data_IF_741936247928
#
_entry.id   IF_741936247928
#
_cell.length_a   1.000
_cell.length_b   1.000
_cell.length_c   1.000
_cell.angle_alpha   90.00
_cell.angle_beta   90.00
_cell.angle_gamma   90.00
#
_symmetry.space_group_name_H-M   'P 1'
#
loop_
_entity.id
_entity.type
_entity.pdbx_description
1 polymer ?
#
# COMPACT_ATOMS: atom_id res chain seq x y z
N UNK A 1 0.83 15.74 -20.52
CA UNK A 1 1.66 15.34 -18.99
C UNK A 1 0.63 15.78 -17.68
N UNK A 2 0.19 15.20 -16.58
CA UNK A 2 -0.56 16.07 -15.82
C UNK A 2 0.50 16.28 -14.87
N UNK A 3 0.17 17.27 -14.20
CA UNK A 3 0.56 18.03 -13.19
C UNK A 3 1.14 17.13 -12.17
N UNK A 4 0.45 16.37 -11.48
CA UNK A 4 0.49 15.37 -10.22
C UNK A 4 2.05 14.58 -11.29
N UNK A 5 1.69 13.77 -12.12
CA UNK A 5 2.66 13.31 -12.77
C UNK A 5 4.08 13.52 -12.81
N UNK A 6 3.97 15.34 -13.17
CA UNK A 6 5.16 15.76 -13.13
C UNK A 6 5.77 15.78 -11.67
N UNK A 7 4.92 16.11 -10.83
CA UNK A 7 5.44 16.27 -9.41
C UNK A 7 6.22 14.75 -8.77
N UNK A 8 5.24 13.88 -9.26
CA UNK A 8 5.69 12.50 -8.89
C UNK A 8 6.94 12.24 -9.40
N UNK A 9 7.63 12.36 -10.54
CA UNK A 9 8.76 12.17 -11.47
C UNK A 9 9.65 13.01 -10.80
N UNK A 10 9.28 14.21 -10.88
CA UNK A 10 10.49 14.99 -9.88
C UNK A 10 10.97 14.81 -8.33
N UNK A 11 9.68 14.30 -7.15
CA UNK A 11 9.82 13.32 -6.34
C UNK A 11 11.07 12.18 -6.30
N UNK A 12 10.68 11.49 -7.45
CA UNK A 12 11.45 10.14 -7.63
C UNK A 12 12.95 10.88 -8.45
N UNK A 13 13.05 11.39 -9.06
CA UNK A 13 14.14 12.24 -9.03
C UNK A 13 15.03 12.52 -7.83
N UNK A 14 14.53 13.30 -7.10
CA UNK A 14 15.19 14.06 -5.96
C UNK A 14 15.37 12.81 -4.70
N UNK A 15 14.97 11.40 -5.18
CA UNK A 15 15.58 10.47 -4.12
C UNK A 15 17.34 9.34 -4.96
N UNK A 16 16.86 9.90 -5.83
CA UNK A 16 18.48 9.68 -6.71
C UNK A 16 19.27 10.64 -6.50
N UNK A 17 18.83 11.82 -6.37
CA UNK A 17 19.75 13.08 -5.84
C UNK A 17 20.14 13.38 -5.05
N UNK A 18 19.46 12.52 -3.95
CA UNK A 18 19.65 12.44 -2.54
C UNK A 18 20.73 11.35 -2.21
N UNK A 19 20.32 10.38 -2.73
CA UNK A 19 21.46 9.32 -3.13
C UNK A 19 22.62 9.09 -2.60
N UNK A 20 22.97 10.28 -4.40
CA UNK A 20 23.84 10.20 -4.03
C UNK A 20 25.03 11.07 -3.63
N UNK A 21 23.96 12.73 -3.19
CA UNK A 21 24.27 13.37 -2.39
C UNK A 21 24.80 12.66 -1.08
N UNK A 22 24.25 11.70 -0.44
CA UNK A 22 24.61 11.34 0.93
C UNK A 22 25.32 9.55 0.63
N UNK A 23 25.84 9.46 -0.34
CA UNK A 23 25.98 7.99 -0.72
C UNK A 23 25.42 6.84 0.28
N UNK A 24 24.01 6.98 0.35
CA UNK A 24 23.42 6.00 1.40
C UNK A 24 22.13 5.55 0.73
N UNK A 25 21.79 4.85 1.15
CA UNK A 25 19.70 4.57 0.56
C UNK A 25 19.41 5.77 0.52
N UNK A 26 18.61 5.84 0.21
CA UNK A 26 17.12 6.60 -0.02
C UNK A 26 15.70 5.89 -0.63
N UNK A 27 14.30 6.20 0.31
CA UNK A 27 13.16 5.66 0.07
C UNK A 27 11.94 7.02 -0.25
N UNK A 28 11.19 6.35 -0.87
CA UNK A 28 9.73 7.41 -1.17
C UNK A 28 8.72 6.75 -0.28
N UNK A 29 7.83 7.46 0.37
CA UNK A 29 6.74 7.10 1.04
C UNK A 29 6.51 5.97 0.04
N UNK A 30 4.77 5.17 0.61
CA UNK A 30 4.32 4.42 -0.09
C UNK A 30 3.59 5.07 -1.18
N UNK A 31 3.81 4.49 -2.64
CA UNK A 31 3.28 4.92 -3.49
C UNK A 31 2.29 3.75 -4.19
N UNK A 32 1.12 4.49 -4.52
CA UNK A 32 0.06 3.57 -4.85
C UNK A 32 0.05 2.97 -6.27
N UNK A 33 -1.15 2.20 -6.83
CA UNK A 33 -0.93 1.59 -8.33
C UNK A 33 -1.18 2.34 -9.70
N UNK A 34 -1.51 3.43 -9.14
CA UNK A 34 -1.63 4.82 -10.43
C UNK A 34 -0.05 5.40 -10.27
N UNK A 35 0.39 5.79 -9.04
CA UNK A 35 2.12 6.47 -9.28
C UNK A 35 3.01 5.35 -9.64
N UNK A 36 2.66 3.95 -9.21
CA UNK A 36 3.40 3.06 -9.73
C UNK A 36 3.54 2.48 -11.20
N UNK A 37 2.14 2.51 -11.93
CA UNK A 37 1.80 2.43 -13.45
C UNK A 37 2.85 3.71 -14.20
N UNK A 38 2.80 5.51 -13.34
CA UNK A 38 3.64 6.16 -13.92
C UNK A 38 4.73 6.01 -14.28
N UNK A 39 5.05 5.78 -12.46
CA UNK A 39 7.18 5.51 -12.79
C UNK A 39 7.36 4.68 -13.66
N UNK A 40 6.40 3.19 -14.03
CA UNK A 40 7.09 2.59 -14.83
C UNK A 40 6.66 3.04 -16.59
N UNK A 41 6.03 3.75 -16.58
CA UNK A 41 5.64 3.99 -18.44
C UNK A 41 6.43 5.40 -18.65
N UNK A 42 6.67 6.38 -17.60
CA UNK A 42 7.42 7.42 -17.31
C UNK A 42 8.52 7.85 -17.28
N UNK A 43 9.25 6.70 -15.69
CA UNK A 43 10.20 7.09 -15.44
C UNK A 43 11.69 6.20 -16.05
N UNK A 44 12.53 6.59 -16.38
CA UNK A 44 13.75 5.51 -16.61
C UNK A 44 14.55 5.85 -15.21
N UNK A 45 14.92 4.49 -14.92
CA UNK A 45 15.75 4.35 -13.85
C UNK A 45 17.57 4.83 -14.53
N UNK A 46 18.06 5.66 -13.95
CA UNK A 46 19.16 6.27 -14.24
C UNK A 46 20.41 5.04 -13.64
N UNK A 47 21.40 5.18 -14.75
CA UNK A 47 22.34 3.84 -14.74
C UNK A 47 23.30 4.00 -13.30
N UNK A 48 23.89 3.15 -12.90
CA UNK A 48 24.78 3.11 -11.43
C UNK A 48 23.80 3.49 -10.17
N UNK A 49 22.41 2.56 -9.90
CA UNK A 49 21.51 2.10 -9.34
C UNK A 49 21.16 1.07 -9.08
N UNK A 50 20.87 0.52 -7.60
CA UNK A 50 20.24 -0.53 -7.29
C UNK A 50 18.79 0.16 -7.16
N UNK A 51 18.11 -0.60 -7.41
CA UNK A 51 16.17 -0.10 -7.19
C UNK A 51 15.44 -1.22 -6.49
N UNK A 52 14.90 -1.11 -5.03
CA UNK A 52 13.68 -1.82 -5.26
C UNK A 52 12.37 -1.20 -4.86
N UNK A 53 11.23 -2.25 -5.29
CA UNK A 53 10.17 -1.81 -4.86
C UNK A 53 9.66 -2.72 -4.27
N UNK A 54 9.48 -2.25 -3.13
CA UNK A 54 8.54 -3.37 -1.90
C UNK A 54 7.86 -3.06 -1.07
N UNK A 55 6.71 -3.61 -0.67
CA UNK A 55 5.67 -3.25 0.11
C UNK A 55 5.15 -4.16 1.74
N UNK A 56 6.41 -4.88 1.87
CA UNK A 56 6.36 -5.61 3.21
C UNK A 56 5.81 -7.20 2.42
N UNK A 57 5.26 -7.06 1.68
CA UNK A 57 4.80 -8.93 1.38
C UNK A 57 4.83 -8.82 -0.32
N UNK A 58 5.07 -9.88 -0.64
CA UNK A 58 5.34 -10.13 -2.33
C UNK A 58 3.92 -9.86 -2.72
N UNK A 59 2.94 -9.72 -2.99
CA UNK A 59 1.55 -8.98 -3.40
C UNK A 59 1.26 -7.70 -2.79
N UNK A 60 2.25 -7.01 -2.31
CA UNK A 60 1.45 -5.61 -1.96
C UNK A 60 0.70 -5.30 -3.38
N UNK A 61 0.00 -4.32 -3.08
CA UNK A 61 -0.42 -3.41 -3.95
C UNK A 61 0.22 -1.94 -4.06
N UNK A 62 0.47 -1.59 -2.32
CA UNK A 62 1.54 -0.43 -2.20
C UNK A 62 2.48 -0.31 -2.25
N UNK A 63 3.80 0.21 -2.55
CA UNK A 63 4.74 -0.28 -2.46
C UNK A 63 5.96 0.86 -2.32
N UNK A 64 7.22 1.11 -1.62
CA UNK A 64 8.06 1.58 -1.38
C UNK A 64 9.05 1.49 -2.45
N UNK A 65 9.51 2.93 -3.64
CA UNK A 65 10.64 2.47 -3.87
C UNK A 65 11.91 3.25 -2.86
N UNK A 66 12.72 2.11 -2.83
CA UNK A 66 13.97 2.20 -2.60
C UNK A 66 15.20 2.21 -3.48
N UNK A 67 15.95 3.50 -3.46
CA UNK A 67 17.26 3.36 -4.22
C UNK A 67 18.84 3.21 -3.83
N UNK A 68 19.18 2.31 -3.78
CA UNK A 68 20.67 2.39 -3.51
C UNK A 68 21.33 2.59 -4.02
N UNK A 69 23.34 2.85 -3.98
CA UNK A 69 24.23 3.35 -4.58
C UNK A 69 24.73 1.85 -5.50
N UNK A 70 25.36 2.21 -6.28
CA UNK A 70 25.66 0.78 -7.03
C UNK A 70 26.63 -0.08 -6.66
N UNK A 71 27.32 0.12 -5.58
CA UNK A 71 28.45 -0.65 -4.71
C UNK A 71 27.16 -1.31 -3.83
N UNK A 72 25.95 -1.25 -3.59
CA UNK A 72 25.38 -1.85 -2.38
C UNK A 72 23.79 -2.57 -2.96
N UNK A 73 24.04 -3.81 -1.96
CA UNK A 73 22.57 -4.54 -2.58
C UNK A 73 21.51 -4.23 -2.44
N UNK A 74 20.50 -4.64 -3.10
CA UNK A 74 19.41 -3.97 -2.75
C UNK A 74 18.27 -5.18 -1.90
N UNK A 75 18.27 -4.61 -0.66
CA UNK A 75 17.65 -6.02 0.43
C UNK A 75 16.41 -5.22 0.73
N UNK A 76 15.52 -6.50 1.08
CA UNK A 76 14.06 -6.18 1.67
C UNK A 76 14.05 -5.50 3.07
N UNK A 77 15.29 -6.25 3.92
CA UNK A 77 15.66 -6.26 5.07
C UNK A 77 15.68 -4.44 5.44
N UNK A 78 16.15 -3.93 4.59
CA UNK A 78 16.53 -2.27 4.61
C UNK A 78 15.69 -1.45 4.46
N UNK A 79 14.09 -1.79 3.89
CA UNK A 79 12.85 -1.12 3.25
C UNK A 79 12.52 -0.41 4.85
N UNK A 80 12.23 0.41 5.40
CA UNK A 80 11.77 0.87 6.45
C UNK A 80 9.93 1.07 6.31
N UNK A 81 10.03 0.15 6.39
CA UNK A 81 8.28 -0.83 6.38
C UNK A 81 8.44 -1.17 8.16
N UNK A 82 7.39 -1.24 8.51
CA UNK A 82 6.93 -1.53 9.84
C UNK A 82 5.53 -2.63 9.63
N UNK A 83 5.42 -3.77 9.94
CA UNK A 83 3.57 -4.30 10.73
C UNK A 83 3.45 -4.18 11.53
N UNK A 84 2.37 -3.68 11.85
CA UNK A 84 1.41 -3.33 12.76
C UNK A 84 -0.22 -4.49 13.25
N UNK A 85 -0.03 -5.20 14.00
CA UNK A 85 -1.28 -6.25 14.25
C UNK A 85 -2.20 -5.19 15.32
N UNK A 86 -3.67 -5.35 14.61
CA UNK A 86 -4.34 -4.87 15.57
C UNK A 86 -5.55 -6.01 15.67
N UNK A 87 -5.47 -6.46 16.97
CA UNK A 87 -6.36 -7.58 17.45
C UNK A 87 -8.10 -6.93 17.66
N UNK A 88 -8.73 -7.42 17.36
CA UNK A 88 -9.95 -7.09 17.66
C UNK A 88 -11.07 -8.29 18.31
N UNK A 89 -11.92 -7.77 19.06
CA UNK A 89 -12.43 -8.52 19.83
C UNK A 89 -13.71 -9.83 18.93
N UNK A 90 -13.52 -11.08 19.31
CA UNK A 90 -14.39 -11.57 18.09
C UNK A 90 -15.86 -11.48 17.89
N UNK A 91 -16.53 -10.74 18.46
CA UNK A 91 -17.61 -10.20 17.80
C UNK A 91 -18.02 -9.08 17.37
N UNK A 92 -16.85 -7.92 16.90
CA UNK A 92 -16.75 -6.94 15.66
C UNK A 92 -15.84 -7.47 14.67
N UNK A 93 -17.11 -6.76 13.83
CA UNK A 93 -16.22 -6.97 12.31
C UNK A 93 -15.68 -5.56 11.73
N UNK A 94 -14.61 -5.24 11.80
CA UNK A 94 -14.13 -3.65 11.53
C UNK A 94 -13.88 -4.43 9.80
N UNK A 95 -13.73 -3.03 9.35
CA UNK A 95 -13.76 -3.10 7.36
C UNK A 95 -12.14 -2.30 7.04
N UNK A 96 -11.71 -2.45 5.85
CA UNK A 96 -10.35 -1.53 5.70
C UNK A 96 -10.30 -0.38 6.05
N UNK A 97 -11.66 0.51 6.00
CA UNK A 97 -11.81 1.71 5.96
C UNK A 97 -12.07 2.26 7.06
N UNK A 98 -12.41 1.33 8.43
CA UNK A 98 -12.70 2.03 9.68
C UNK A 98 -11.32 1.93 10.20
N UNK A 99 -10.28 0.89 9.90
CA UNK A 99 -9.03 1.24 9.89
C UNK A 99 -8.11 1.99 9.52
N UNK A 100 -8.08 2.81 8.01
CA UNK A 100 -7.81 3.80 7.56
C UNK A 100 -8.06 5.06 8.30
N UNK A 101 -9.58 5.26 8.40
CA UNK A 101 -10.23 6.37 8.80
C UNK A 101 -9.42 6.63 10.07
N UNK A 102 -9.43 5.67 11.05
CA UNK A 102 -8.99 6.08 12.55
C UNK A 102 -7.21 6.73 12.23
N UNK A 103 -6.15 6.02 11.59
CA UNK A 103 -5.13 6.64 10.94
C UNK A 103 -5.10 7.83 10.42
N UNK A 104 -6.13 7.71 9.60
CA UNK A 104 -5.94 9.33 8.99
C UNK A 104 -6.61 10.51 10.09
N UNK A 105 -7.09 9.97 11.14
CA UNK A 105 -7.95 10.97 12.01
C UNK A 105 -6.84 11.58 13.12
N UNK A 106 -5.39 10.59 13.03
CA UNK A 106 -4.31 10.93 13.98
C UNK A 106 -3.79 11.78 13.19
N UNK A 107 -3.76 12.48 12.16
CA UNK A 107 -3.46 13.27 11.39
C UNK A 107 -1.83 12.37 10.74
N UNK A 108 -2.34 11.05 9.98
CA UNK A 108 -1.21 10.77 9.26
C UNK A 108 -1.25 10.89 7.76
N UNK A 109 -0.28 11.22 7.36
CA UNK A 109 -0.53 11.23 5.88
C UNK A 109 -0.91 9.94 4.84
N UNK A 110 -1.68 9.38 4.46
CA UNK A 110 -1.85 8.47 3.42
C UNK A 110 -1.08 7.59 2.61
N UNK A 111 -0.13 8.20 2.49
CA UNK A 111 1.45 7.98 2.06
C UNK A 111 2.02 6.95 2.70
N UNK A 112 1.77 7.51 4.28
CA UNK A 112 2.99 6.85 5.31
C UNK A 112 1.99 5.72 5.67
N UNK A 113 0.63 5.17 4.93
CA UNK A 113 0.02 3.85 5.02
C UNK A 113 0.38 3.10 3.84
N UNK A 114 0.89 1.72 3.66
CA UNK A 114 1.01 0.57 2.92
C UNK A 114 -0.60 0.14 2.85
N UNK A 115 -0.39 -1.41 2.69
CA UNK A 115 -1.72 -1.92 2.65
C UNK A 115 -2.57 -2.27 4.17
N UNK A 116 -3.79 -2.98 4.02
CA UNK A 116 -4.24 -2.90 4.95
C UNK A 116 -4.63 -4.04 4.75
N UNK A 117 -4.48 -5.39 5.12
CA UNK A 117 -4.91 -6.91 5.68
C UNK A 117 -6.02 -7.34 6.30
N UNK A 118 -7.11 -7.47 6.28
CA UNK A 118 -8.26 -7.74 7.20
C UNK A 118 -7.82 -9.35 7.27
N UNK A 119 -8.01 -9.69 8.62
CA UNK A 119 -8.78 -11.14 8.99
C UNK A 119 -9.90 -11.49 9.90
N UNK A 120 -10.13 -12.98 10.00
CA UNK A 120 -11.46 -12.58 11.34
C UNK A 120 -11.30 -12.03 12.53
N UNK A 121 -9.97 -12.12 12.82
CA UNK A 121 -8.90 -11.41 14.28
C UNK A 121 -8.61 -10.07 14.26
N UNK A 122 -8.93 -9.62 13.16
CA UNK A 122 -8.40 -7.94 13.20
C UNK A 122 -7.37 -7.86 11.77
N UNK A 123 -6.83 -7.06 11.64
CA UNK A 123 -5.68 -6.79 10.69
C UNK A 123 -4.33 -6.40 11.06
N UNK A 124 -3.65 -6.53 9.80
CA UNK A 124 -2.49 -6.19 10.17
C UNK A 124 -2.60 -4.74 8.47
N UNK A 125 -1.49 -3.93 9.46
CA UNK A 125 -1.43 -2.64 8.26
C UNK A 125 0.08 -2.31 8.74
N UNK A 126 0.68 -1.88 7.17
CA UNK A 126 1.91 -1.64 6.77
C UNK A 126 1.64 -0.08 7.03
N UNK A 127 3.29 0.16 7.71
CA UNK A 127 3.05 1.83 7.59
C UNK A 127 4.77 2.46 7.53
N UNK A 128 5.11 3.42 7.01
CA UNK A 128 6.28 3.55 7.01
C UNK A 128 7.10 3.67 8.60
N UNK A 129 8.01 3.01 8.99
CA UNK A 129 8.66 2.71 10.07
C UNK A 129 9.03 4.10 11.25
N UNK A 130 9.34 5.13 10.74
CA UNK A 130 9.35 6.17 11.44
C UNK A 130 8.36 7.09 12.12
N UNK A 131 6.96 6.27 12.02
CA UNK A 131 5.67 6.31 12.65
C UNK A 131 5.03 5.29 13.12
N UNK A 132 5.36 3.87 13.28
CA UNK A 132 5.07 2.45 14.07
C UNK A 132 4.83 3.09 15.02
N UNK A 133 5.93 3.08 15.83
CA UNK A 133 5.57 3.36 17.33
C UNK A 133 4.52 4.17 17.97
N UNK A 134 4.83 5.59 16.94
CA UNK A 134 3.36 6.43 17.55
C UNK A 134 2.06 5.79 17.16
N UNK A 135 2.05 5.02 16.33
CA UNK A 135 0.69 4.02 15.72
C UNK A 135 0.69 3.37 16.58
N UNK A 136 1.28 2.68 16.94
CA UNK A 136 1.43 1.23 18.19
C UNK A 136 0.44 2.26 19.68
N UNK A 137 0.87 3.24 20.00
CA UNK A 137 0.93 3.64 20.83
C UNK A 137 -0.62 4.83 21.32
N UNK A 138 -0.46 5.44 19.93
CA UNK A 138 -1.62 6.29 19.80
C UNK A 138 -3.40 5.40 19.83
N UNK A 139 -3.43 4.08 19.08
CA UNK A 139 -4.39 3.45 18.46
C UNK A 139 -4.66 2.50 19.51
N UNK A 140 -5.70 2.68 20.42
CA UNK A 140 -6.44 1.62 21.19
C UNK A 140 -7.65 1.47 21.01
N UNK A 141 -8.24 2.30 19.98
CA UNK A 141 -9.54 1.89 19.17
C UNK A 141 -9.43 2.03 17.83
N UNK A 142 -10.39 1.20 17.38
CA UNK A 142 -10.88 1.49 15.77
C UNK A 142 -12.70 1.72 15.63
N UNK A 143 -13.12 2.28 15.33
CA UNK A 143 -14.53 3.13 15.37
C UNK A 143 -14.60 3.04 16.45
N UNK A 144 -15.77 1.98 17.22
CA UNK A 144 -16.11 1.69 18.43
C UNK A 144 -15.58 0.23 19.17
N UNK A 145 -14.52 0.03 18.76
CA UNK A 145 -14.22 -1.40 19.02
C UNK A 145 -12.82 -1.10 19.40
N UNK A 146 -12.24 -1.33 20.80
CA UNK A 146 -11.25 -1.20 21.58
C UNK A 146 -10.25 -2.04 20.85
N UNK A 147 -9.11 -1.94 20.62
CA UNK A 147 -7.94 -2.99 19.95
C UNK A 147 -6.92 -3.11 21.09
N UNK A 148 -6.53 -4.13 20.59
CA UNK A 148 -4.96 -4.40 20.94
C UNK A 148 -3.74 -4.03 19.71
N UNK A 149 -2.70 -3.33 20.04
CA UNK A 149 -2.07 -3.35 19.09
C UNK A 149 -0.91 -3.24 19.56
N UNK A 150 0.28 -4.16 18.62
CA UNK A 150 1.24 -4.35 18.78
C UNK A 150 1.91 -4.41 17.34
N UNK A 151 3.56 -4.67 17.17
CA UNK A 151 4.46 -4.18 16.27
C UNK A 151 4.59 -5.45 16.13
N UNK A 152 4.54 -6.12 14.51
CA UNK A 152 4.86 -7.71 14.47
C UNK A 152 5.98 -7.74 13.60
N UNK A 153 7.28 -8.49 14.21
CA UNK A 153 8.32 -8.57 12.97
C UNK A 153 8.42 -9.38 12.14
N UNK A 154 8.84 -8.46 10.87
CA UNK A 154 8.04 -8.99 9.02
C UNK A 154 8.17 -10.48 9.60
N UNK A 155 9.37 -11.00 9.60
CA UNK A 155 10.07 -12.53 9.55
C UNK A 155 8.80 -12.81 9.90
N UNK A 156 8.45 -12.65 11.27
CA UNK A 156 7.06 -13.61 11.83
C UNK A 156 5.97 -13.46 10.80
N UNK A 157 5.63 -12.12 9.95
CA UNK A 157 4.50 -12.08 9.24
C UNK A 157 4.03 -12.72 8.13
N UNK A 158 2.96 -13.49 8.43
CA UNK A 158 1.99 -14.20 6.97
C UNK A 158 1.41 -13.75 6.87
N UNK A 159 1.24 -13.14 5.38
CA UNK A 159 -0.10 -12.68 4.43
C UNK A 159 -1.18 -13.49 4.85
N UNK A 160 -2.86 -13.12 5.63
CA UNK A 160 -3.82 -13.68 5.55
C UNK A 160 -3.93 -14.11 4.58
N UNK A 161 -4.63 -15.34 4.15
CA UNK A 161 -5.34 -15.84 2.96
C UNK A 161 -6.35 -15.41 2.59
N UNK A 162 -6.28 -14.63 1.16
CA UNK A 162 -7.11 -13.57 0.41
C UNK A 162 -8.51 -14.60 0.39
N UNK A 163 -9.49 -14.40 1.06
CA UNK A 163 -10.92 -14.77 0.71
C UNK A 163 -11.16 -14.34 -0.58
N UNK A 164 -11.01 -15.63 -1.49
CA UNK A 164 -11.62 -15.32 -3.04
C UNK A 164 -13.10 -16.28 -3.12
N UNK A 165 -13.91 -15.58 -4.14
CA UNK A 165 -14.57 -16.65 -4.69
C UNK A 165 -14.42 -16.64 -6.15
N UNK A 166 -14.46 -18.06 -6.94
CA UNK A 166 -14.84 -17.62 -8.14
C UNK A 166 -16.08 -18.15 -8.70
N UNK A 167 -16.34 -17.32 -10.11
CA UNK A 167 -17.38 -16.95 -10.26
C UNK A 167 -17.02 -16.90 -11.78
N UNK A 168 -17.88 -17.93 -12.45
CA UNK A 168 -18.16 -18.21 -13.99
C UNK A 168 -18.79 -17.22 -14.41
N UNK A 169 -18.86 -16.44 -15.83
CA UNK A 169 -19.44 -15.49 -15.82
C UNK A 169 -19.51 -15.67 -17.42
N UNK A 170 -20.47 -15.06 -18.11
CA UNK A 170 -20.89 -14.84 -19.52
C UNK A 170 -20.77 -13.40 -19.53
N UNK A 171 -19.42 -12.86 -21.09
CA UNK A 171 -19.49 -11.74 -20.78
C UNK A 171 -19.70 -11.53 -22.39
N UNK A 172 -20.55 -10.00 -22.85
CA UNK A 172 -20.21 -9.98 -24.40
C UNK A 172 -19.46 -8.98 -24.42
N UNK A 173 -18.29 -8.57 -24.47
CA UNK A 173 -17.17 -8.07 -24.89
C UNK A 173 -16.37 -8.31 -23.18
N UNK A 174 -14.65 -8.06 -23.19
CA UNK A 174 -13.97 -7.71 -22.50
C UNK A 174 -13.92 -6.41 -21.95
N UNK A 175 -14.34 -5.46 -22.75
CA UNK A 175 -14.69 -4.31 -21.90
C UNK A 175 -15.06 -4.12 -19.91
N UNK A 176 -13.94 -3.65 -19.32
CA UNK A 176 -13.82 -3.21 -18.00
C UNK A 176 -14.99 -3.59 -17.41
N UNK A 177 -16.06 -2.48 -18.13
CA UNK A 177 -17.34 -2.10 -17.75
C UNK A 177 -18.41 -3.34 -17.76
N UNK A 178 -18.08 -4.45 -18.76
CA UNK A 178 -19.06 -5.47 -19.19
C UNK A 178 -18.52 -6.69 -18.15
N UNK A 179 -16.93 -6.92 -18.06
CA UNK A 179 -16.84 -8.05 -17.44
C UNK A 179 -17.12 -7.73 -15.58
N UNK A 180 -17.23 -6.34 -15.06
CA UNK A 180 -17.09 -5.82 -14.02
C UNK A 180 -18.78 -5.98 -13.64
N UNK A 181 -19.76 -5.74 -14.65
CA UNK A 181 -20.78 -5.83 -14.12
C UNK A 181 -21.18 -7.60 -14.28
N UNK A 182 -21.04 -7.76 -15.19
CA UNK A 182 -21.40 -9.44 -15.45
C UNK A 182 -20.64 -10.20 -13.98
N UNK A 183 -19.86 -9.87 -13.60
CA UNK A 183 -18.92 -10.22 -12.59
C UNK A 183 -20.04 -10.35 -10.96
N UNK A 184 -20.41 -8.75 -10.80
CA UNK A 184 -20.35 -8.15 -9.43
C UNK A 184 -22.27 -8.61 -9.93
N UNK A 185 -22.98 -8.74 -10.77
CA UNK A 185 -24.35 -8.98 -11.42
C UNK A 185 -25.39 -8.20 -11.22
N UNK A 186 -24.21 -6.46 -11.84
CA UNK A 186 -25.07 -5.18 -11.18
C UNK A 186 -24.88 -4.34 -12.87
N UNK A 187 -25.87 -3.21 -13.07
CA UNK A 187 -26.48 -2.59 -13.81
C UNK A 187 -25.10 -2.11 -14.52
N UNK A 188 -25.05 -1.66 -16.15
CA UNK A 188 -23.77 -1.40 -16.57
C UNK A 188 -23.12 0.11 -16.16
N UNK A 189 -24.76 1.06 -16.25
CA UNK A 189 -24.84 2.14 -15.57
C UNK A 189 -24.31 2.41 -13.80
N UNK A 190 -24.45 1.64 -12.83
CA UNK A 190 -23.62 1.59 -11.84
C UNK A 190 -22.52 0.82 -11.86
N UNK A 191 -21.81 0.41 -13.03
CA UNK A 191 -20.34 -0.15 -13.13
C UNK A 191 -19.90 0.85 -13.52
N UNK A 192 -19.83 1.79 -14.37
CA UNK A 192 -19.77 2.72 -15.03
C UNK A 192 -19.25 4.28 -13.84
N UNK A 193 -20.40 3.86 -12.52
CA UNK A 193 -20.32 5.01 -11.52
C UNK A 193 -19.39 4.24 -10.54
N UNK A 194 -18.84 3.26 -10.21
CA UNK A 194 -18.05 2.26 -9.64
C UNK A 194 -16.30 2.87 -9.99
N UNK A 195 -16.58 2.23 -11.69
CA UNK A 195 -15.07 2.51 -12.19
C UNK A 195 -14.86 4.21 -12.07
N UNK A 196 -15.45 5.10 -12.28
CA UNK A 196 -15.55 6.68 -12.16
C UNK A 196 -15.01 6.79 -10.47
N UNK A 197 -15.51 6.13 -9.84
CA UNK A 197 -15.43 6.87 -8.14
C UNK A 197 -14.11 5.90 -7.72
N UNK A 198 -13.34 5.56 -8.42
CA UNK A 198 -11.91 5.06 -7.91
C UNK A 198 -12.55 3.78 -6.97
#
# INVERSE_FOLDING_TARGET
>A
MNTNHKLLIARINDLFSLCDKHCEMKCSDFLDGGELAVIEDEFQIPYGYNTLFFGGYENAERKVLCVFPEWQESEESEVPISVIRFDVPKFRKLTHRDYLGTLMSLGIDRSKIGDILTDDEGAYVFVMSDIAEYVARNVNKIANAGVNTKIVDMADFMPPKPKTTEKMCVCASLRLDAVVAATLNISRGNTEKLISSG
#
